data_IF_363249565182
#
_entry.id   IF_363249565182
#
_cell.length_a   1.000
_cell.length_b   1.000
_cell.length_c   1.000
_cell.angle_alpha   90.00
_cell.angle_beta   90.00
_cell.angle_gamma   90.00
#
_symmetry.space_group_name_H-M   'P 1'
#
loop_
_entity.id
_entity.type
_entity.pdbx_description
1 polymer ?
#
# COMPACT_ATOMS: atom_id res chain seq x y z
N UNK A 1 -7.90 13.76 -14.16
CA UNK A 1 -6.79 13.75 -12.91
C UNK A 1 -7.11 14.35 -11.83
N UNK A 2 -8.31 13.47 -11.76
CA UNK A 2 -9.46 13.46 -10.01
C UNK A 2 -9.08 12.05 -9.18
N UNK A 3 -7.96 11.76 -9.09
CA UNK A 3 -7.44 10.29 -8.40
C UNK A 3 -6.87 10.84 -6.83
N UNK A 4 -5.92 12.30 -7.00
CA UNK A 4 -5.81 12.20 -5.83
C UNK A 4 -6.12 12.24 -4.23
N UNK A 5 -7.39 12.87 -4.71
CA UNK A 5 -8.49 13.40 -3.02
C UNK A 5 -8.91 11.20 -3.01
N UNK A 6 -9.54 10.96 -3.63
CA UNK A 6 -9.82 9.81 -3.72
C UNK A 6 -8.97 8.63 -3.07
N UNK A 7 -8.04 8.51 -3.57
CA UNK A 7 -7.20 7.36 -3.21
C UNK A 7 -6.51 7.75 -2.10
N UNK A 8 -6.37 9.18 -0.86
CA UNK A 8 -6.16 9.73 0.31
C UNK A 8 -7.50 8.75 0.81
N UNK A 9 -8.47 9.63 0.52
CA UNK A 9 -9.52 8.75 1.20
C UNK A 9 -9.63 6.93 1.46
N UNK A 10 -9.33 6.51 0.39
CA UNK A 10 -9.33 4.64 0.19
C UNK A 10 -7.64 4.80 1.34
N UNK A 11 -7.24 5.16 1.50
CA UNK A 11 -5.49 4.98 2.12
C UNK A 11 -5.72 5.39 3.82
N UNK A 12 -7.34 6.22 4.21
CA UNK A 12 -7.38 6.48 5.59
C UNK A 12 -8.33 5.31 5.65
N UNK A 13 -9.24 4.74 5.13
CA UNK A 13 -10.18 3.71 5.01
C UNK A 13 -9.24 2.49 5.25
N UNK A 14 -8.17 2.18 4.69
CA UNK A 14 -7.60 1.17 4.85
C UNK A 14 -6.33 1.17 5.70
N UNK A 15 -6.34 2.16 6.17
CA UNK A 15 -5.39 2.71 8.03
C UNK A 15 -6.54 2.20 9.06
N UNK A 16 -7.60 2.23 8.92
CA UNK A 16 -8.84 2.27 9.84
C UNK A 16 -9.64 0.77 9.62
N UNK A 17 -8.54 -0.48 8.92
CA UNK A 17 -8.96 -1.79 8.48
C UNK A 17 -10.02 -2.15 7.76
N UNK A 18 -10.19 -0.87 6.53
CA UNK A 18 -11.13 -1.56 5.47
C UNK A 18 -10.76 -1.94 4.40
N UNK A 19 -10.57 -3.46 4.42
CA UNK A 19 -10.38 -4.27 3.23
C UNK A 19 -10.66 -3.59 2.00
N UNK A 20 -11.99 -3.30 1.69
CA UNK A 20 -12.69 -2.79 0.36
C UNK A 20 -12.07 -1.88 -0.10
N UNK A 21 -11.52 -1.07 0.73
CA UNK A 21 -10.43 0.60 0.48
C UNK A 21 -9.28 -0.31 -0.14
N UNK A 22 -8.65 -1.05 0.14
CA UNK A 22 -7.54 -1.56 -0.13
C UNK A 22 -7.62 -2.44 -1.22
N UNK A 23 -9.29 -3.06 -1.75
CA UNK A 23 -9.12 -3.85 -3.07
C UNK A 23 -9.20 -2.53 -3.96
N UNK A 24 -10.37 -1.31 -3.63
CA UNK A 24 -10.50 -0.65 -4.57
C UNK A 24 -9.21 0.07 -4.91
N UNK A 25 -8.00 0.37 -4.24
CA UNK A 25 -6.75 0.72 -4.48
C UNK A 25 -5.95 0.01 -5.40
N UNK A 26 -6.23 -1.52 -5.00
CA UNK A 26 -5.60 -2.82 -5.88
C UNK A 26 -6.38 -2.62 -7.21
N UNK A 27 -7.64 -2.49 -7.28
CA UNK A 27 -8.24 -2.28 -8.83
C UNK A 27 -7.49 -1.15 -9.26
N UNK A 28 -7.53 -0.14 -8.97
CA UNK A 28 -7.04 1.26 -9.46
C UNK A 28 -5.41 1.12 -9.99
N UNK A 29 -4.40 0.79 -9.15
CA UNK A 29 -3.23 0.25 -9.01
C UNK A 29 -2.51 -0.45 -9.86
N UNK A 30 -3.00 -1.61 -9.49
CA UNK A 30 -2.38 -2.97 -9.67
C UNK A 30 -1.63 -3.20 -11.24
N UNK A 31 -2.38 -2.45 -12.10
CA UNK A 31 -1.87 -2.31 -13.88
C UNK A 31 -0.49 -1.58 -13.62
N UNK A 32 -1.02 -0.73 -13.47
CA UNK A 32 0.42 0.71 -13.30
C UNK A 32 1.13 -0.10 -12.48
N UNK A 33 1.59 -0.64 -11.52
CA UNK A 33 2.19 -0.64 -10.90
C UNK A 33 2.81 -2.11 -11.37
N UNK A 34 2.17 -3.48 -11.98
CA UNK A 34 2.49 -4.62 -12.71
C UNK A 34 3.22 -3.85 -14.32
N UNK A 35 2.99 -2.83 -14.32
CA UNK A 35 3.83 -2.32 -15.79
C UNK A 35 4.83 -2.11 -15.36
N UNK A 36 5.52 -1.17 -14.56
CA UNK A 36 6.45 -0.90 -14.13
C UNK A 36 7.54 -1.82 -13.78
N UNK A 37 7.01 -2.34 -12.71
CA UNK A 37 7.79 -3.91 -12.22
C UNK A 37 7.91 -4.82 -13.50
N UNK A 38 7.51 -5.16 -14.25
CA UNK A 38 7.31 -6.02 -15.78
C UNK A 38 8.75 -5.20 -16.39
N UNK A 39 8.70 -3.79 -16.63
CA UNK A 39 9.75 -2.90 -17.24
C UNK A 39 11.15 -2.60 -16.54
N UNK A 40 11.17 -3.22 -14.84
CA UNK A 40 12.12 -3.32 -14.15
C UNK A 40 13.06 -4.31 -14.33
N UNK A 41 11.82 -5.71 -13.76
CA UNK A 41 12.62 -6.88 -13.96
C UNK A 41 12.40 -7.88 -14.98
N UNK A 42 11.80 -7.16 -15.85
CA UNK A 42 12.05 -7.69 -16.88
C UNK A 42 11.31 -9.68 -17.10
N UNK A 43 11.01 -9.77 -15.87
CA UNK A 43 10.25 -11.10 -15.68
C UNK A 43 8.59 -10.71 -15.29
N UNK A 44 7.99 -12.23 -15.75
CA UNK A 44 6.56 -11.65 -15.31
C UNK A 44 5.66 -11.88 -14.71
N UNK A 45 6.73 -13.12 -13.71
CA UNK A 45 5.91 -13.86 -12.60
C UNK A 45 6.49 -13.22 -11.02
N UNK A 46 7.97 -12.54 -11.13
CA UNK A 46 8.23 -11.73 -10.01
C UNK A 46 7.56 -10.36 -10.56
N UNK A 47 7.28 -9.78 -11.89
CA UNK A 47 6.20 -8.41 -11.74
C UNK A 47 4.82 -8.75 -11.14
N UNK A 48 4.16 -9.98 -10.55
CA UNK A 48 2.87 -10.33 -9.87
C UNK A 48 3.63 -10.36 -8.66
N UNK A 49 4.53 -11.06 -8.41
CA UNK A 49 4.88 -11.38 -7.03
C UNK A 49 5.14 -9.61 -6.49
N UNK A 50 5.35 -9.10 -6.72
CA UNK A 50 5.94 -7.41 -6.59
C UNK A 50 4.70 -6.77 -6.24
N UNK A 51 3.73 -6.75 -7.40
CA UNK A 51 2.03 -6.18 -7.48
C UNK A 51 1.58 -6.51 -5.72
N UNK A 52 1.59 -8.11 -5.47
CA UNK A 52 1.44 -8.22 -4.34
C UNK A 52 2.07 -7.97 -2.99
N UNK A 53 3.10 -8.02 -3.22
CA UNK A 53 3.72 -7.80 -1.73
C UNK A 53 3.80 -6.26 -1.63
N UNK A 54 3.52 -5.14 -2.37
CA UNK A 54 3.36 -3.53 -2.23
C UNK A 54 2.45 -3.91 -1.76
N UNK A 55 0.89 -4.38 -2.03
CA UNK A 55 -0.48 -3.91 -1.63
C UNK A 55 -0.51 -4.78 -0.25
N UNK A 56 0.34 -5.37 -0.12
CA UNK A 56 0.27 -6.48 1.47
C UNK A 56 0.95 -5.40 2.50
N UNK A 57 2.14 -5.02 1.93
CA UNK A 57 2.94 -4.44 2.59
C UNK A 57 2.03 -2.91 3.23
N UNK A 58 1.10 -2.30 2.04
CA UNK A 58 0.26 -1.23 2.60
C UNK A 58 -0.62 -1.34 3.83
N UNK A 59 -1.00 -3.04 3.56
CA UNK A 59 -2.09 -3.71 4.77
C UNK A 59 -1.86 -3.36 5.92
N UNK A 60 -0.12 -4.33 5.87
CA UNK A 60 0.52 -4.01 7.32
C UNK A 60 1.23 -2.93 7.92
N UNK A 61 1.06 -2.13 7.20
CA UNK A 61 1.72 -0.83 7.53
C UNK A 61 0.32 0.25 7.85
N UNK A 62 -0.64 -0.28 7.41
CA UNK A 62 -2.07 0.50 7.93
C UNK A 62 -2.67 0.03 8.83
N UNK A 63 -1.95 -1.41 9.59
CA UNK A 63 -2.50 -1.85 10.76
C UNK A 63 -1.68 -1.35 11.69
N UNK A 64 -0.17 -0.69 11.77
CA UNK A 64 0.18 0.19 12.38
C UNK A 64 0.14 0.95 12.92
N UNK A 65 -0.55 1.69 11.62
CA UNK A 65 -1.14 2.95 12.06
C UNK A 65 -1.96 3.56 12.99
N UNK A 66 -1.65 3.99 13.74
CA UNK A 66 -2.73 5.06 14.59
C UNK A 66 -2.95 6.27 14.26
N UNK A 67 -3.83 6.69 13.51
CA UNK A 67 -4.20 8.65 13.17
C UNK A 67 -4.38 9.37 14.24
N UNK A 68 -4.82 8.68 15.27
CA UNK A 68 -4.90 9.32 16.80
C UNK A 68 -3.49 9.47 17.45
N UNK A 69 -2.59 8.90 17.36
CA UNK A 69 -1.65 9.12 18.00
C UNK A 69 -0.83 9.33 16.99
N UNK A 70 0.34 10.26 16.92
CA UNK A 70 1.28 11.09 15.76
C UNK A 70 2.46 10.03 15.51
N UNK A 71 2.25 8.84 15.63
CA UNK A 71 3.18 7.68 16.17
C UNK A 71 2.32 6.10 15.77
N UNK A 72 3.08 5.37 15.19
CA UNK A 72 2.89 3.64 14.68
C UNK A 72 2.18 3.02 16.19
N UNK A 73 1.12 2.58 16.25
CA UNK A 73 0.50 1.36 17.23
C UNK A 73 1.27 0.62 17.85
N UNK A 74 2.77 0.95 17.84
CA UNK A 74 3.74 -0.13 18.34
C UNK A 74 4.93 -0.15 18.76
N UNK A 75 4.65 -0.34 20.64
CA UNK A 75 5.67 -0.08 21.45
C UNK A 75 7.27 -1.00 20.74
N UNK A 76 7.71 -0.78 19.72
CA UNK A 76 9.16 -1.02 19.41
C UNK A 76 9.46 0.04 18.73
N UNK A 77 10.67 0.92 18.32
CA UNK A 77 11.05 1.66 18.01
C UNK A 77 11.49 1.21 16.47
N UNK A 78 11.37 2.22 15.56
CA UNK A 78 11.59 2.27 14.07
C UNK A 78 12.95 1.96 13.73
N UNK A 79 13.05 1.19 12.71
CA UNK A 79 14.63 0.83 12.30
C UNK A 79 14.75 2.23 11.33
N UNK A 80 15.62 3.02 11.53
CA UNK A 80 16.36 3.62 10.94
C UNK A 80 16.51 3.81 10.05
N UNK A 81 16.30 3.65 8.58
CA UNK A 81 16.87 2.74 8.17
C UNK A 81 17.87 4.26 6.95
N UNK A 82 19.15 4.40 7.37
CA UNK A 82 20.22 5.24 6.53
C UNK A 82 20.55 5.02 5.38
#
# INVERSE_FOLDING_TARGET
MMGNTEDAELLRQVILGNEEALLALYRRHASYVHALARRILRDKDEAKNVVQETFLRIWNKAEYFDPELETPRTGREWPRWS
#
